data_IF_846949924373
#
_entry.id   IF_846949924373
#
_cell.length_a   1.000
_cell.length_b   1.000
_cell.length_c   1.000
_cell.angle_alpha   90.00
_cell.angle_beta   90.00
_cell.angle_gamma   90.00
#
_symmetry.space_group_name_H-M   'P 1'
#
loop_
_entity.id
_entity.type
_entity.pdbx_description
1 polymer ?
#
# COMPACT_ATOMS: atom_id res chain seq x y z
N UNK A 1 -57.16 -36.54 -16.58
CA UNK A 1 -57.78 -35.39 -16.18
C UNK A 1 -56.80 -35.26 -14.87
N UNK A 2 -55.95 -33.78 -14.97
CA UNK A 2 -56.18 -32.82 -14.90
C UNK A 2 -56.71 -32.12 -13.18
N UNK A 3 -56.53 -31.63 -13.02
CA UNK A 3 -56.06 -30.08 -11.98
C UNK A 3 -54.75 -29.87 -11.07
N UNK A 4 -54.18 -29.27 -11.52
CA UNK A 4 -53.64 -27.85 -11.63
C UNK A 4 -54.39 -26.98 -10.09
N UNK A 5 -53.33 -26.73 -9.31
CA UNK A 5 -53.49 -25.22 -8.39
C UNK A 5 -51.80 -25.01 -7.50
N UNK A 6 -51.17 -24.69 -8.29
CA UNK A 6 -50.91 -23.32 -8.15
C UNK A 6 -50.91 -22.30 -7.26
N UNK A 7 -50.12 -21.98 -6.13
CA UNK A 7 -49.93 -21.11 -5.46
C UNK A 7 -48.50 -20.83 -4.99
N UNK A 8 -47.89 -19.65 -5.66
CA UNK A 8 -46.83 -19.17 -5.64
C UNK A 8 -47.16 -18.46 -4.18
N UNK A 9 -46.69 -18.86 -3.25
CA UNK A 9 -46.43 -17.90 -2.10
C UNK A 9 -45.02 -16.81 -2.37
N UNK A 10 -45.55 -15.58 -2.58
CA UNK A 10 -44.60 -14.54 -2.84
C UNK A 10 -43.96 -14.02 -1.56
N UNK A 11 -42.69 -14.33 -0.96
CA UNK A 11 -42.03 -14.14 0.55
C UNK A 11 -41.77 -12.68 0.43
N UNK A 12 -42.96 -11.75 0.44
CA UNK A 12 -42.22 -10.42 0.49
C UNK A 12 -41.43 -10.16 2.15
N UNK A 13 -40.24 -10.05 1.45
CA UNK A 13 -39.07 -9.62 2.23
C UNK A 13 -39.30 -7.78 2.73
N UNK A 14 -40.24 -7.87 3.71
CA UNK A 14 -39.53 -6.41 4.71
C UNK A 14 -38.19 -5.31 4.50
N UNK A 15 -38.25 -4.65 3.41
CA UNK A 15 -37.15 -3.63 3.20
C UNK A 15 -37.29 -3.10 4.70
N UNK A 16 -36.50 -3.72 5.85
CA UNK A 16 -36.78 -2.44 6.96
C UNK A 16 -35.19 -1.83 7.01
N UNK A 17 -35.53 -0.20 6.33
CA UNK A 17 -34.42 0.63 6.41
C UNK A 17 -33.85 1.54 7.23
N UNK A 18 -32.69 0.90 7.54
CA UNK A 18 -32.00 1.57 8.61
C UNK A 18 -31.99 2.65 8.73
N UNK A 19 -32.84 3.66 8.57
CA UNK A 19 -33.54 5.15 8.68
C UNK A 19 -34.15 5.32 10.04
N UNK A 20 -34.68 4.26 10.16
CA UNK A 20 -35.79 4.61 11.80
C UNK A 20 -34.92 4.28 13.01
N UNK A 21 -33.93 4.16 13.07
CA UNK A 21 -33.31 4.03 14.40
C UNK A 21 -32.91 5.57 15.07
N UNK A 22 -32.42 6.61 14.15
CA UNK A 22 -32.24 7.78 14.65
C UNK A 22 -33.08 8.97 14.65
N UNK A 23 -34.29 8.61 14.95
CA UNK A 23 -35.42 9.81 15.41
C UNK A 23 -36.42 9.84 16.50
N UNK A 24 -36.21 8.50 17.09
CA UNK A 24 -36.42 9.10 18.28
C UNK A 24 -35.69 8.67 20.09
N UNK A 25 -35.18 9.51 19.96
CA UNK A 25 -34.12 10.11 21.12
C UNK A 25 -34.17 11.60 21.10
N UNK A 26 -35.68 12.28 21.00
CA UNK A 26 -35.92 13.29 21.44
C UNK A 26 -37.27 13.86 22.12
N UNK A 27 -37.08 13.83 23.35
CA UNK A 27 -37.75 14.59 23.90
C UNK A 27 -37.76 14.27 25.89
N UNK A 28 -37.03 14.66 26.54
CA UNK A 28 -37.98 15.24 28.33
C UNK A 28 -36.61 14.93 28.83
N UNK A 29 -36.22 16.30 29.14
CA UNK A 29 -35.79 17.05 30.51
C UNK A 29 -35.03 18.81 30.36
N UNK A 30 -36.10 19.28 30.34
CA UNK A 30 -35.42 20.81 30.85
C UNK A 30 -35.04 20.54 31.76
N UNK A 31 -33.51 20.90 32.04
CA UNK A 31 -32.92 20.91 33.21
C UNK A 31 -31.48 21.30 33.03
N UNK A 32 -31.13 23.24 33.59
CA UNK A 32 -30.40 23.64 34.20
C UNK A 32 -29.18 23.74 33.27
N UNK A 33 -28.71 24.60 32.55
CA UNK A 33 -27.55 25.07 31.71
C UNK A 33 -26.92 25.25 32.79
N UNK A 34 -25.38 24.80 33.63
CA UNK A 34 -24.61 25.03 34.20
C UNK A 34 -23.44 25.04 33.00
N UNK A 35 -23.11 26.64 32.66
CA UNK A 35 -22.23 26.22 31.20
C UNK A 35 -20.65 25.90 31.88
N UNK A 36 -20.45 24.63 31.93
CA UNK A 36 -19.14 23.86 31.57
C UNK A 36 -18.27 24.53 30.72
N UNK A 37 -16.76 24.82 30.76
CA UNK A 37 -16.19 24.96 29.29
C UNK A 37 -16.06 23.21 28.79
N UNK A 38 -16.87 23.16 28.00
CA UNK A 38 -16.62 22.16 27.16
C UNK A 38 -15.30 21.56 26.75
N UNK A 39 -14.35 21.30 27.30
CA UNK A 39 -13.02 20.75 26.66
C UNK A 39 -13.80 19.84 26.17
N UNK A 40 -14.15 19.59 24.69
CA UNK A 40 -13.73 18.80 23.80
C UNK A 40 -12.07 18.21 23.46
N UNK A 41 -12.09 17.49 24.30
CA UNK A 41 -10.42 17.13 24.29
C UNK A 41 -10.57 16.11 22.72
N UNK A 42 -10.95 16.84 21.76
CA UNK A 42 -10.44 15.97 19.95
C UNK A 42 -8.99 15.21 20.08
N UNK A 43 -9.67 14.05 20.68
CA UNK A 43 -8.98 12.85 20.52
C UNK A 43 -8.48 12.78 18.97
N UNK A 44 -7.86 13.19 18.30
CA UNK A 44 -6.94 13.40 17.23
C UNK A 44 -6.62 11.83 17.21
N UNK A 45 -7.06 10.71 16.91
CA UNK A 45 -6.36 9.74 16.44
C UNK A 45 -4.96 9.71 15.84
N UNK A 46 -4.03 10.06 16.61
CA UNK A 46 -2.66 9.85 16.21
C UNK A 46 -2.34 8.65 15.80
N UNK A 47 -2.56 8.17 14.24
CA UNK A 47 -2.02 7.70 13.70
C UNK A 47 -1.08 7.76 13.47
N UNK A 48 0.17 6.71 13.82
CA UNK A 48 1.58 6.17 14.42
C UNK A 48 1.74 6.32 13.01
N UNK A 49 2.65 7.90 12.43
CA UNK A 49 3.57 7.49 11.53
C UNK A 49 4.83 6.93 11.65
N UNK A 50 4.88 5.52 10.72
CA UNK A 50 6.05 5.10 11.18
C UNK A 50 7.58 5.43 10.58
N UNK A 51 8.00 6.38 11.42
CA UNK A 51 8.91 7.35 10.96
C UNK A 51 10.30 6.03 10.41
N UNK A 52 10.60 6.27 8.83
CA UNK A 52 11.27 5.71 8.72
C UNK A 52 12.53 6.59 8.57
N UNK A 53 14.01 5.79 8.89
CA UNK A 53 15.15 7.00 8.96
C UNK A 53 15.55 6.95 7.41
N UNK A 54 16.19 8.68 7.32
CA UNK A 54 16.92 9.02 5.86
C UNK A 54 17.80 8.33 5.78
N UNK A 55 18.16 7.10 4.89
CA UNK A 55 19.04 6.40 4.10
C UNK A 55 20.13 6.60 3.26
N UNK A 56 21.07 7.49 3.08
CA UNK A 56 21.57 7.27 1.62
C UNK A 56 22.11 5.66 1.06
N UNK A 57 21.72 5.80 -0.21
CA UNK A 57 21.95 4.57 -0.98
C UNK A 57 23.35 4.31 -1.47
N UNK A 58 24.41 3.80 -1.25
CA UNK A 58 26.09 4.00 -1.80
C UNK A 58 25.64 3.41 -3.33
N UNK A 59 26.93 4.02 -3.59
CA UNK A 59 27.18 3.53 -5.27
C UNK A 59 25.82 3.56 -6.00
N UNK A 60 25.01 4.26 -5.42
CA UNK A 60 23.53 4.55 -6.34
C UNK A 60 23.98 5.71 -7.68
N UNK A 61 24.94 7.00 -7.72
CA UNK A 61 24.91 7.27 -8.99
C UNK A 61 25.87 6.54 -9.48
N UNK A 62 26.41 5.71 -9.21
CA UNK A 62 27.25 4.89 -10.35
C UNK A 62 26.79 3.99 -11.13
N UNK A 63 25.99 3.41 -10.64
CA UNK A 63 24.70 2.44 -11.29
C UNK A 63 24.23 2.62 -12.47
N UNK A 64 24.23 1.70 -13.46
CA UNK A 64 24.30 2.10 -15.47
C UNK A 64 22.95 1.53 -15.19
N UNK A 65 22.62 2.17 -16.21
CA UNK A 65 20.85 2.08 -16.36
C UNK A 65 20.27 0.64 -17.09
N UNK A 66 19.57 0.02 -16.85
CA UNK A 66 19.20 -1.55 -16.65
C UNK A 66 19.91 -2.55 -15.38
N UNK A 67 20.28 -1.70 -14.19
CA UNK A 67 21.22 -3.12 -13.58
C UNK A 67 20.71 -2.52 -12.36
N UNK A 68 20.75 -3.46 -11.60
CA UNK A 68 20.40 -3.03 -10.24
C UNK A 68 21.92 -2.99 -8.59
N UNK A 69 21.05 -3.22 -8.01
CA UNK A 69 22.13 -2.69 -6.46
C UNK A 69 21.15 -3.03 -5.51
N UNK A 70 22.13 -3.78 -4.61
CA UNK A 70 21.26 -4.50 -3.49
C UNK A 70 21.71 -3.66 -2.01
N UNK A 71 20.79 -3.40 -1.42
CA UNK A 71 20.91 -2.45 -0.03
C UNK A 71 20.14 -3.03 1.22
N UNK A 72 20.62 -2.70 2.38
CA UNK A 72 19.63 -2.86 3.26
C UNK A 72 18.57 -1.75 3.97
N UNK A 73 17.10 -1.89 3.74
CA UNK A 73 16.34 -0.40 4.22
C UNK A 73 14.77 -1.10 5.03
N UNK A 74 14.50 -0.66 5.88
CA UNK A 74 14.96 0.67 7.07
C UNK A 74 15.96 0.12 7.65
N UNK A 75 16.05 -1.36 8.21
CA UNK A 75 17.11 -2.16 8.66
C UNK A 75 18.04 -2.77 8.18
N UNK A 76 19.21 -3.02 8.91
CA UNK A 76 20.20 -3.82 8.38
C UNK A 76 19.53 -5.45 8.37
N UNK A 77 18.53 -5.76 8.24
CA UNK A 77 17.56 -6.86 8.47
C UNK A 77 17.07 -7.01 6.86
N UNK A 78 16.68 -5.68 6.43
CA UNK A 78 15.82 -5.77 5.41
C UNK A 78 16.33 -5.40 4.50
N UNK A 79 16.29 -6.57 3.40
CA UNK A 79 16.77 -6.90 2.08
C UNK A 79 15.91 -5.89 1.03
N UNK A 80 16.83 -5.22 0.27
CA UNK A 80 16.18 -3.79 -0.79
C UNK A 80 17.10 -4.04 -2.25
N UNK A 81 16.20 -3.74 -2.53
CA UNK A 81 16.77 -3.74 -4.32
C UNK A 81 16.73 -2.48 -4.69
N UNK A 82 17.49 -1.36 -5.26
CA UNK A 82 17.74 -0.44 -6.35
C UNK A 82 17.77 -0.57 -7.51
N UNK A 83 16.46 0.08 -8.59
CA UNK A 83 16.93 -0.42 -9.62
C UNK A 83 17.06 0.82 -10.83
N UNK A 84 18.16 0.66 -11.60
CA UNK A 84 18.19 1.79 -12.60
C UNK A 84 17.30 1.90 -13.85
N UNK A 85 16.53 1.94 -14.22
CA UNK A 85 15.75 1.53 -15.56
C UNK A 85 16.55 2.47 -16.75
N UNK A 86 16.07 1.72 -18.26
CA UNK A 86 16.92 2.52 -19.23
C UNK A 86 16.95 3.53 -19.77
N UNK A 87 16.06 4.14 -19.39
CA UNK A 87 15.48 5.64 -18.92
C UNK A 87 15.88 7.02 -18.05
N UNK A 88 17.25 6.24 -17.11
CA UNK A 88 17.72 6.71 -15.96
C UNK A 88 16.43 6.72 -14.98
N UNK A 89 15.83 6.40 -14.72
CA UNK A 89 14.57 6.74 -13.72
C UNK A 89 15.22 5.65 -12.71
N UNK A 90 15.17 5.85 -11.10
CA UNK A 90 15.40 4.98 -9.96
C UNK A 90 13.95 4.45 -9.94
N UNK A 91 14.15 3.02 -9.01
CA UNK A 91 13.05 2.37 -8.30
C UNK A 91 13.49 1.81 -7.50
N UNK A 92 12.84 1.62 -6.49
CA UNK A 92 13.41 0.95 -4.98
C UNK A 92 12.59 -0.33 -4.55
N UNK A 93 12.66 -1.41 -4.55
CA UNK A 93 11.50 -2.29 -3.88
C UNK A 93 12.36 -2.95 -2.41
N UNK A 94 11.37 -3.37 -1.52
CA UNK A 94 11.78 -4.59 -0.41
C UNK A 94 12.03 -5.84 -1.37
N UNK A 95 13.12 -6.67 -0.88
CA UNK A 95 13.31 -8.05 -1.98
C UNK A 95 12.81 -8.84 -1.00
N UNK A 96 11.42 -8.53 -0.19
CA UNK A 96 10.92 -9.75 0.63
C UNK A 96 9.56 -10.00 -0.38
N UNK A 97 9.54 -11.34 -1.08
CA UNK A 97 8.02 -11.64 -1.83
C UNK A 97 7.06 -11.65 -0.81
N UNK A 98 6.23 -11.27 -1.09
CA UNK A 98 4.85 -11.02 -0.68
C UNK A 98 4.17 -11.89 -0.44
N UNK A 99 4.24 -12.97 -1.21
CA UNK A 99 3.90 -14.28 -0.42
C UNK A 99 4.26 -15.01 0.73
N UNK A 100 5.81 -15.19 0.89
CA UNK A 100 6.29 -16.34 1.77
C UNK A 100 7.35 -15.28 2.33
N UNK A 101 7.76 -14.22 2.16
CA UNK A 101 9.60 -13.36 2.56
C UNK A 101 10.43 -14.06 1.79
N UNK A 102 10.53 -14.69 0.76
CA UNK A 102 11.51 -15.43 0.04
C UNK A 102 12.68 -14.26 -0.49
N UNK A 103 14.01 -14.16 -0.57
CA UNK A 103 14.27 -13.24 -1.46
C UNK A 103 13.78 -12.97 -3.09
N UNK A 104 13.52 -12.09 -3.34
CA UNK A 104 13.52 -11.73 -4.85
C UNK A 104 14.69 -10.89 -5.92
N UNK A 105 15.17 -11.81 -7.08
CA UNK A 105 15.94 -11.24 -7.26
C UNK A 105 15.84 -10.39 -8.96
N UNK A 106 16.56 -9.80 -8.87
CA UNK A 106 16.33 -8.91 -10.57
C UNK A 106 16.72 -9.68 -11.81
N UNK A 107 16.11 -9.88 -13.07
CA UNK A 107 16.52 -10.32 -14.01
C UNK A 107 16.45 -9.23 -14.78
N UNK A 108 17.77 -9.12 -15.36
CA UNK A 108 17.82 -8.02 -16.30
C UNK A 108 17.28 -8.16 -17.93
N UNK A 109 17.31 -9.52 -18.17
CA UNK A 109 16.84 -9.94 -19.71
C UNK A 109 15.27 -9.75 -19.65
N UNK A 110 14.63 -10.19 -18.69
CA UNK A 110 13.56 -9.82 -18.56
C UNK A 110 12.76 -8.81 -18.11
N UNK A 111 13.43 -8.19 -17.15
CA UNK A 111 12.94 -6.78 -16.61
C UNK A 111 11.84 -6.89 -15.52
N UNK A 112 12.31 -7.89 -15.25
CA UNK A 112 11.55 -8.75 -13.57
C UNK A 112 12.23 -8.86 -12.00
N UNK A 113 11.74 -8.61 -11.12
CA UNK A 113 11.90 -9.26 -10.29
C UNK A 113 11.52 -10.53 -9.86
N UNK A 114 12.35 -11.23 -9.67
CA UNK A 114 11.97 -12.94 -9.49
C UNK A 114 12.22 -13.69 -8.32
N UNK A 115 11.25 -14.52 -7.50
CA UNK A 115 11.28 -15.17 -6.57
C UNK A 115 11.60 -16.90 -6.88
N UNK A 116 12.54 -17.50 -6.15
CA UNK A 116 13.46 -18.66 -6.73
C UNK A 116 12.07 -19.48 -5.75
N UNK A 117 11.43 -19.50 -4.93
CA UNK A 117 11.08 -20.33 -3.83
C UNK A 117 9.13 -20.92 -4.43
N UNK A 118 8.60 -20.06 -5.59
CA UNK A 118 7.38 -20.15 -6.17
C UNK A 118 7.33 -19.67 -7.33
N UNK A 119 7.65 -19.07 -7.54
CA UNK A 119 8.27 -18.65 -9.04
C UNK A 119 7.21 -17.49 -9.24
N UNK A 120 7.05 -16.62 -8.30
CA UNK A 120 6.57 -15.17 -7.66
C UNK A 120 7.41 -14.31 -9.00
N UNK A 121 6.81 -13.52 -9.81
CA UNK A 121 7.48 -12.29 -10.60
C UNK A 121 6.56 -11.24 -10.65
N UNK A 122 7.48 -10.47 -10.34
CA UNK A 122 7.15 -8.79 -10.73
C UNK A 122 7.60 -8.26 -11.58
N UNK A 123 6.53 -6.77 -11.50
CA UNK A 123 7.27 -6.09 -12.74
C UNK A 123 7.81 -5.15 -12.37
N UNK A 124 9.73 -4.67 -12.92
CA UNK A 124 10.56 -4.36 -12.10
C UNK A 124 9.99 -2.23 -12.16
N UNK A 125 9.04 -1.91 -12.94
CA UNK A 125 9.02 -0.75 -12.74
C UNK A 125 7.92 -0.13 -11.47
N UNK A 126 6.78 -1.44 -11.71
CA UNK A 126 5.69 -1.08 -10.85
C UNK A 126 6.00 -1.94 -9.53
N UNK A 127 6.28 -2.92 -9.49
CA UNK A 127 6.69 -3.84 -8.20
C UNK A 127 5.22 -5.08 -8.25
N UNK A 128 4.23 -4.59 -9.39
CA UNK A 128 3.26 -5.22 -9.31
C UNK A 128 3.51 -7.14 -9.76
N UNK A 129 2.78 -7.61 -9.26
CA UNK A 129 2.76 -9.47 -9.56
C UNK A 129 2.04 -9.28 -10.99
N UNK A 130 3.29 -10.04 -11.62
CA UNK A 130 3.01 -10.26 -12.90
C UNK A 130 2.70 -12.26 -13.48
N UNK A 131 3.31 -12.64 -12.36
CA UNK A 131 2.91 -14.28 -12.40
C UNK A 131 2.73 -15.06 -10.85
N UNK A 132 2.41 -16.26 -10.70
CA UNK A 132 2.66 -16.63 -9.46
C UNK A 132 1.83 -16.46 -8.23
N UNK A 133 2.24 -17.11 -7.08
CA UNK A 133 1.18 -17.16 -6.05
C UNK A 133 0.79 -15.86 -5.09
N UNK A 134 1.81 -14.91 -5.10
CA UNK A 134 1.83 -13.47 -4.70
C UNK A 134 0.68 -12.74 -4.71
N UNK A 135 -0.14 -12.55 -3.89
CA UNK A 135 -1.24 -11.31 -4.35
C UNK A 135 -1.01 -9.82 -4.15
N UNK A 136 -0.37 -9.45 -3.65
CA UNK A 136 -0.09 -7.62 -4.19
C UNK A 136 1.30 -7.29 -4.04
N UNK A 137 1.54 -6.55 -4.74
CA UNK A 137 2.92 -5.72 -5.05
C UNK A 137 3.92 -5.82 -3.93
N UNK A 138 5.29 -6.07 -4.36
CA UNK A 138 6.24 -5.90 -3.70
C UNK A 138 5.79 -4.33 -2.93
N UNK A 139 6.58 -4.17 -1.49
CA UNK A 139 6.37 -3.01 -0.72
C UNK A 139 7.61 -2.06 -1.61
N UNK A 140 7.51 -0.56 -1.97
CA UNK A 140 7.77 -0.10 -2.69
C UNK A 140 8.77 1.03 -1.76
N UNK A 141 10.17 1.17 -1.72
CA UNK A 141 10.88 2.10 -0.57
C UNK A 141 11.18 3.63 -1.10
N UNK A 142 10.58 4.63 -0.80
CA UNK A 142 10.32 5.85 -1.17
C UNK A 142 12.02 6.17 -1.31
N UNK A 143 12.46 6.86 -2.65
CA UNK A 143 13.72 7.46 -2.82
C UNK A 143 13.66 9.06 -3.08
N UNK A 144 14.53 9.54 -2.48
CA UNK A 144 14.83 10.90 -2.44
C UNK A 144 15.76 11.49 -3.25
N UNK A 145 16.26 11.86 -4.07
CA UNK A 145 17.36 12.80 -4.62
C UNK A 145 17.71 13.86 -4.00
N UNK A 146 18.66 14.34 -3.96
CA UNK A 146 19.19 15.19 -2.98
C UNK A 146 20.29 15.92 -3.60
N UNK A 147 20.75 16.88 -3.25
CA UNK A 147 22.10 17.81 -3.50
C UNK A 147 23.34 16.73 -3.85
N UNK A 148 23.79 17.45 -4.98
CA UNK A 148 25.25 16.28 -5.53
C UNK A 148 24.89 15.07 -6.40
N UNK A 149 23.35 14.59 -6.62
CA UNK A 149 23.16 13.48 -7.57
C UNK A 149 23.55 12.17 -6.23
N UNK A 150 22.92 12.65 -5.08
CA UNK A 150 23.17 11.80 -3.96
C UNK A 150 21.77 10.98 -3.79
N UNK A 151 21.27 9.75 -3.63
CA UNK A 151 19.66 9.09 -3.86
C UNK A 151 19.86 8.66 -2.07
N UNK A 152 18.58 9.03 -1.66
CA UNK A 152 18.44 8.62 -0.13
C UNK A 152 16.82 7.67 -0.54
N UNK A 153 16.96 6.64 0.65
CA UNK A 153 16.04 5.54 1.01
C UNK A 153 15.37 6.86 2.49
N UNK A 154 13.72 7.17 1.69
CA UNK A 154 13.51 8.23 3.16
C UNK A 154 11.77 7.28 3.72
N UNK A 155 11.69 6.57 2.72
CA UNK A 155 10.15 6.07 3.42
C UNK A 155 9.88 4.18 3.02
N UNK A 156 8.91 3.93 3.25
CA UNK A 156 8.52 2.68 2.93
C UNK A 156 6.77 2.54 2.42
N UNK A 157 7.03 1.57 1.56
CA UNK A 157 4.78 2.13 1.09
C UNK A 157 4.71 0.53 0.69
N UNK A 158 3.91 -0.23 1.34
CA UNK A 158 3.43 -1.10 1.79
C UNK A 158 2.38 -1.71 0.26
N UNK A 159 2.27 -2.22 -0.53
CA UNK A 159 2.20 -3.49 -1.46
C UNK A 159 1.18 -3.82 -1.23
N UNK A 160 -0.24 -2.95 -1.20
CA UNK A 160 -1.68 -3.30 -0.95
C UNK A 160 -2.10 -4.09 -2.49
N UNK A 161 -2.97 -4.93 -2.06
CA UNK A 161 -3.94 -5.80 -3.01
C UNK A 161 -4.95 -4.70 -3.75
N UNK A 162 -5.16 -4.43 -5.29
CA UNK A 162 -5.33 -3.94 -5.81
C UNK A 162 -5.13 -2.54 -5.71
N UNK A 163 -4.11 -1.97 -5.37
CA UNK A 163 -3.99 -0.37 -4.95
C UNK A 163 -2.95 -0.45 -6.35
N UNK A 164 -3.72 0.52 -6.77
CA UNK A 164 -2.36 1.20 -8.39
C UNK A 164 -2.42 2.26 -7.89
N UNK A 165 -0.68 2.61 -7.50
CA UNK A 165 0.19 3.57 -7.11
C UNK A 165 -0.36 4.36 -8.21
N UNK A 166 -1.01 5.60 -8.05
CA UNK A 166 -1.06 6.40 -8.88
C UNK A 166 0.28 7.57 -8.18
N UNK A 167 1.03 7.51 -9.33
CA UNK A 167 2.50 8.35 -8.91
C UNK A 167 1.93 10.10 -9.26
N UNK A 168 1.34 10.14 -7.67
CA UNK A 168 1.21 11.78 -7.89
C UNK A 168 2.46 12.66 -8.10
N UNK A 169 2.47 12.93 -9.21
CA UNK A 169 3.82 13.99 -9.26
C UNK A 169 4.28 14.67 -8.14
N UNK A 170 5.31 14.57 -7.91
CA UNK A 170 5.81 15.59 -6.83
C UNK A 170 6.31 16.71 -7.71
N UNK A 171 5.43 17.61 -8.00
CA UNK A 171 6.11 19.22 -8.23
C UNK A 171 7.31 19.73 -8.04
N UNK A 172 8.21 19.58 -8.44
CA UNK A 172 9.84 20.31 -8.15
C UNK A 172 9.72 21.73 -8.28
N UNK A 173 9.05 22.73 -7.58
CA UNK A 173 9.67 24.09 -7.33
C UNK A 173 11.17 24.49 -7.46
#
# INVERSE_FOLDING_TARGET
>A
MINRQGETESHKLSNTTRRTFCTNVMLTSAGLVLAAPHLSKVIAAQESEVAYPARKIEDAETLLPGSSLYFNYPTRNDPAVLLRSSDGQYKAYSRRCSHAGCSVDFDPSSRCLKCPCHRGTFDARMGYVMFGPPRRPLDEIILQMRAGGQLWAVGKSLGREGEVITVSSIGGD
#
